data_IF_423016898330
#
_entry.id   IF_423016898330
#
_cell.length_a   1.000
_cell.length_b   1.000
_cell.length_c   1.000
_cell.angle_alpha   90.00
_cell.angle_beta   90.00
_cell.angle_gamma   90.00
#
_symmetry.space_group_name_H-M   'P 1'
#
loop_
_entity.id
_entity.type
_entity.pdbx_description
1 polymer ?
#
# COMPACT_ATOMS: atom_id res chain seq x y z
N UNK A 1 2.71 -0.04 4.61
CA UNK A 1 3.04 0.95 5.71
C UNK A 1 1.96 0.43 6.95
N UNK A 2 2.29 -0.27 7.11
CA UNK A 2 1.77 -0.39 8.23
C UNK A 2 2.09 0.56 9.89
N UNK A 3 3.22 0.95 10.04
CA UNK A 3 3.52 1.89 11.09
C UNK A 3 3.18 3.42 10.88
N UNK A 4 2.46 3.50 9.97
CA UNK A 4 1.43 4.82 9.66
C UNK A 4 -0.13 5.20 9.80
N UNK A 5 -0.44 3.81 9.93
CA UNK A 5 -2.08 3.33 10.17
C UNK A 5 -2.86 4.04 10.82
N UNK A 6 -2.11 4.17 12.35
CA UNK A 6 -2.62 5.07 13.72
C UNK A 6 -2.60 6.30 13.94
N UNK A 7 -1.97 7.10 12.96
CA UNK A 7 -1.70 8.34 12.76
C UNK A 7 -3.16 8.55 12.82
N UNK A 8 -3.32 9.97 13.27
CA UNK A 8 -3.78 11.12 13.61
C UNK A 8 -3.90 12.28 13.20
N UNK A 9 -4.34 13.12 12.35
CA UNK A 9 -4.14 14.53 11.98
C UNK A 9 -5.05 15.41 11.68
N UNK A 10 -5.71 16.52 12.29
CA UNK A 10 -6.68 17.81 11.65
C UNK A 10 -7.38 17.66 10.47
N UNK A 11 -6.40 17.43 9.68
CA UNK A 11 -7.08 17.72 8.46
C UNK A 11 -6.55 15.98 7.64
N UNK A 12 -7.85 15.68 6.60
CA UNK A 12 -7.92 14.46 6.06
C UNK A 12 -6.44 14.41 5.28
N UNK A 13 -6.30 14.96 4.48
CA UNK A 13 -5.07 15.62 3.90
C UNK A 13 -3.82 15.51 4.34
N UNK A 14 -3.72 15.94 5.55
CA UNK A 14 -2.26 15.83 6.36
C UNK A 14 -1.99 14.32 6.52
N UNK A 15 -2.70 13.47 6.78
CA UNK A 15 -2.41 12.10 6.66
C UNK A 15 -1.35 11.51 5.59
N UNK A 16 -1.28 12.38 3.85
CA UNK A 16 -0.56 12.27 2.97
C UNK A 16 0.59 13.03 3.68
N UNK A 17 0.96 14.08 3.62
CA UNK A 17 1.52 15.12 3.51
C UNK A 17 2.62 15.07 4.87
N UNK A 18 1.86 14.09 5.93
CA UNK A 18 3.28 14.13 6.77
C UNK A 18 4.05 13.00 6.60
N UNK A 19 3.40 12.37 5.66
CA UNK A 19 4.37 10.89 4.66
C UNK A 19 5.39 11.39 4.25
N UNK A 20 5.55 12.99 3.38
CA UNK A 20 6.40 12.89 2.17
C UNK A 20 7.68 12.57 2.80
N UNK A 21 7.93 13.80 3.42
CA UNK A 21 9.63 13.28 4.14
C UNK A 21 10.27 11.89 4.88
N UNK A 22 9.28 11.05 5.23
CA UNK A 22 9.62 10.11 5.50
C UNK A 22 9.79 9.30 4.40
N UNK A 23 9.07 9.27 3.20
CA UNK A 23 8.77 8.59 2.56
C UNK A 23 9.84 9.35 0.89
N UNK A 24 10.99 10.36 1.00
CA UNK A 24 11.60 11.04 0.20
C UNK A 24 10.49 11.34 -1.23
N UNK A 25 9.28 11.33 -0.82
CA UNK A 25 8.64 12.15 -1.88
C UNK A 25 8.03 13.60 -1.77
N UNK A 26 8.33 14.49 -2.82
CA UNK A 26 7.84 15.42 -3.14
C UNK A 26 6.59 15.89 -3.77
N UNK A 27 5.61 16.48 -3.57
CA UNK A 27 4.38 16.89 -4.16
C UNK A 27 3.47 17.96 -3.50
N UNK A 28 2.78 18.73 -4.49
CA UNK A 28 2.35 19.80 -3.86
C UNK A 28 1.38 19.78 -2.71
N UNK A 29 1.10 20.63 -2.00
CA UNK A 29 0.42 20.17 -0.93
C UNK A 29 -1.06 21.47 -1.57
N UNK A 30 -2.49 20.26 -1.75
CA UNK A 30 -3.25 21.01 -1.99
C UNK A 30 -4.51 20.80 -0.89
N UNK A 31 -4.82 21.92 -0.34
CA UNK A 31 -6.01 21.63 0.76
C UNK A 31 -7.32 21.46 0.31
N UNK A 32 -8.13 20.67 0.58
CA UNK A 32 -9.45 20.24 0.16
C UNK A 32 -9.69 19.72 -0.68
N UNK A 33 -8.50 18.78 -1.10
CA UNK A 33 -8.64 17.67 -1.47
C UNK A 33 -8.75 16.34 -1.01
N UNK A 34 -8.80 16.58 0.37
CA UNK A 34 -9.06 15.16 0.96
C UNK A 34 -8.33 14.16 0.81
N UNK A 35 -9.23 12.84 0.73
CA UNK A 35 -8.55 11.52 0.69
C UNK A 35 -7.61 11.24 -0.68
N UNK A 36 -7.84 11.92 -1.52
CA UNK A 36 -6.80 12.31 -2.99
C UNK A 36 -5.44 12.76 -2.61
N UNK A 37 -5.10 13.31 -1.75
CA UNK A 37 -3.69 13.36 -1.38
C UNK A 37 -3.49 12.27 -0.98
N UNK A 38 -3.63 11.23 -0.27
CA UNK A 38 -2.86 10.15 -0.06
C UNK A 38 -3.13 9.09 -1.33
N UNK A 39 -4.22 9.37 -2.35
CA UNK A 39 -3.50 8.57 -3.80
C UNK A 39 -2.40 9.27 -4.33
N UNK A 40 -2.54 10.78 -4.12
CA UNK A 40 -1.29 10.76 -5.18
C UNK A 40 0.16 10.89 -4.34
N UNK A 41 0.09 10.68 -3.07
CA UNK A 41 1.48 10.09 -2.34
C UNK A 41 1.80 8.68 -3.03
N UNK A 42 0.84 7.98 -3.17
CA UNK A 42 0.93 6.74 -3.56
C UNK A 42 1.53 6.34 -5.46
N UNK A 43 0.84 7.37 -5.56
CA UNK A 43 1.51 7.67 -7.07
C UNK A 43 2.89 7.98 -7.05
N UNK A 44 3.31 8.80 -6.46
CA UNK A 44 4.92 9.61 -6.49
C UNK A 44 5.37 8.38 -6.06
N UNK A 45 4.95 7.51 -4.88
CA UNK A 45 5.72 6.27 -4.28
C UNK A 45 5.80 5.07 -5.47
N UNK A 46 5.13 4.81 -6.17
CA UNK A 46 4.59 3.92 -7.49
C UNK A 46 6.13 4.76 -8.66
N UNK A 47 6.26 6.09 -8.61
CA UNK A 47 7.11 6.65 -9.73
C UNK A 47 8.50 6.46 -9.30
N UNK A 48 8.53 6.55 -7.52
CA UNK A 48 10.22 6.42 -7.54
C UNK A 48 10.39 5.58 -6.81
N UNK A 49 9.53 3.88 -6.94
CA UNK A 49 9.89 2.80 -6.35
C UNK A 49 9.02 1.64 -7.25
N UNK A 50 9.65 0.80 -6.90
CA UNK A 50 9.48 -0.38 -7.96
C UNK A 50 8.70 -1.26 -6.61
N UNK A 51 9.07 -0.56 -5.39
CA UNK A 51 8.02 -1.79 -3.87
C UNK A 51 6.49 -1.83 -4.01
N UNK A 52 6.42 -3.14 -4.61
CA UNK A 52 4.62 -3.56 -4.67
C UNK A 52 4.01 -3.68 -2.94
N UNK A 53 4.81 -3.24 -2.23
CA UNK A 53 4.21 -3.38 -0.90
C UNK A 53 2.95 -2.10 -1.08
N UNK A 54 3.14 -1.35 -1.74
CA UNK A 54 2.30 -0.61 -1.58
C UNK A 54 1.02 -0.60 -1.57
N UNK A 55 0.76 -2.22 -2.77
CA UNK A 55 -0.40 -2.66 -3.08
C UNK A 55 -0.93 -3.45 -1.87
N UNK A 56 -0.44 -3.99 -1.04
CA UNK A 56 -1.01 -5.05 0.02
C UNK A 56 -1.18 -4.24 1.45
N UNK A 57 -2.73 -3.67 0.95
CA UNK A 57 -3.46 -3.14 2.16
C UNK A 57 -4.81 -4.09 2.13
N UNK A 58 -5.53 -4.10 3.25
CA UNK A 58 -6.37 -4.95 3.11
C UNK A 58 -7.76 -4.31 3.48
N UNK A 59 -8.61 -4.55 3.27
CA UNK A 59 -9.92 -4.53 3.02
C UNK A 59 -10.65 -4.62 4.18
N UNK A 60 -11.37 -3.41 4.79
CA UNK A 60 -12.35 -3.63 6.00
C UNK A 60 -13.62 -4.02 4.98
N UNK A 61 -14.25 -4.71 5.30
CA UNK A 61 -15.87 -4.69 4.56
C UNK A 61 -16.61 -3.73 4.88
N UNK A 62 -16.19 -2.52 5.53
CA UNK A 62 -16.87 -1.38 6.34
C UNK A 62 -16.29 -0.15 5.50
N UNK A 63 -15.57 -0.29 4.73
CA UNK A 63 -15.06 1.30 3.98
C UNK A 63 -15.32 1.04 2.70
N UNK A 64 -16.44 2.06 2.02
CA UNK A 64 -16.84 2.89 1.05
C UNK A 64 -16.11 3.01 -0.03
N UNK A 65 -15.64 1.73 -1.09
CA UNK A 65 -14.71 1.89 -1.92
C UNK A 65 -14.94 2.83 -3.21
N UNK A 66 -13.90 3.86 -3.48
CA UNK A 66 -14.04 4.34 -4.59
C UNK A 66 -14.11 3.79 -6.08
N UNK A 67 -13.13 2.43 -5.63
CA UNK A 67 -12.90 1.69 -6.75
C UNK A 67 -11.66 1.64 -6.99
N UNK A 68 -10.53 2.12 -7.07
CA UNK A 68 -9.41 2.32 -7.19
C UNK A 68 -8.59 0.87 -6.61
N UNK A 69 -7.69 1.07 -7.06
CA UNK A 69 -6.19 -0.11 -7.02
C UNK A 69 -5.28 0.52 -5.90
N UNK A 70 -5.51 1.91 -5.71
CA UNK A 70 -5.01 2.61 -4.49
C UNK A 70 -5.88 2.50 -3.09
N UNK A 71 -4.89 2.81 -1.71
CA UNK A 71 -5.62 2.59 -0.65
C UNK A 71 -6.01 3.63 -0.80
N UNK A 72 -7.42 4.31 0.08
CA UNK A 72 -7.85 5.80 0.31
C UNK A 72 -7.21 6.23 2.00
N UNK A 73 -6.64 5.52 2.54
CA UNK A 73 -5.81 6.00 3.85
C UNK A 73 -5.04 4.87 4.40
N UNK A 74 -4.13 5.60 4.91
CA UNK A 74 -2.78 4.69 6.02
C UNK A 74 -3.50 3.45 6.89
N UNK A 75 -4.83 3.83 7.43
CA UNK A 75 -5.49 2.51 8.08
C UNK A 75 -5.68 1.84 7.80
N UNK A 76 -5.81 1.53 6.08
CA UNK A 76 -6.03 0.20 5.20
C UNK A 76 -4.81 -0.36 5.14
N UNK A 77 -3.35 -0.20 5.84
CA UNK A 77 -2.38 -0.97 6.08
C UNK A 77 -1.99 -1.10 7.16
N UNK A 78 -3.21 -1.61 8.41
CA UNK A 78 -3.23 -1.87 9.87
C UNK A 78 -2.67 -3.34 9.88
N UNK A 79 -2.87 -3.99 9.28
CA UNK A 79 -2.89 -5.27 9.47
C UNK A 79 -1.83 -5.95 8.38
N UNK A 80 -1.17 -4.77 7.74
CA UNK A 80 0.01 -5.13 7.25
C UNK A 80 1.70 -5.35 7.63
N UNK A 81 1.08 -5.12 8.74
CA UNK A 81 2.84 -5.21 9.81
C UNK A 81 3.40 -6.48 9.99
N UNK A 82 2.69 -7.38 9.41
CA UNK A 82 3.64 -9.30 8.86
C UNK A 82 4.03 -9.34 7.86
N UNK A 83 4.00 -8.68 6.65
CA UNK A 83 4.53 -8.71 5.69
C UNK A 83 5.87 -9.29 5.35
N UNK A 84 6.03 -10.32 5.49
CA UNK A 84 7.15 -10.78 5.19
C UNK A 84 7.68 -10.70 3.58
N UNK A 85 8.69 -10.83 2.94
CA UNK A 85 9.15 -10.62 1.61
C UNK A 85 9.26 -12.18 1.29
N UNK A 86 8.48 -12.90 0.59
CA UNK A 86 8.60 -13.83 0.00
C UNK A 86 10.21 -14.16 -0.74
N UNK A 87 11.05 -15.11 -0.54
CA UNK A 87 12.42 -15.75 -0.99
C UNK A 87 12.03 -16.31 -2.31
N UNK A 88 13.05 -17.18 -3.11
CA UNK A 88 12.38 -17.66 -4.32
C UNK A 88 12.02 -19.38 -3.72
N UNK A 89 12.68 -19.48 -2.34
CA UNK A 89 13.00 -20.64 -1.59
C UNK A 89 11.13 -20.61 -1.66
N UNK A 90 10.42 -19.37 -0.78
CA UNK A 90 8.86 -19.77 -0.18
C UNK A 90 8.15 -19.95 -1.29
N UNK A 91 8.55 -19.51 -2.97
CA UNK A 91 7.53 -19.47 -4.26
C UNK A 91 8.48 -20.64 -5.09
N UNK A 92 7.28 -21.77 -5.17
CA UNK A 92 7.97 -22.91 -6.24
C UNK A 92 6.92 -23.33 -7.15
N UNK A 93 8.07 -22.92 -8.85
CA UNK A 93 7.11 -23.15 -9.89
C UNK A 93 6.98 -24.16 -10.44
N UNK A 94 6.43 -25.25 -11.23
CA UNK A 94 6.37 -26.55 -11.71
C UNK A 94 5.55 -26.44 -12.58
N UNK A 95 6.53 -27.08 -14.10
CA UNK A 95 5.01 -27.22 -15.43
C UNK A 95 5.01 -28.46 -15.57
N UNK A 96 3.45 -29.19 -14.88
CA UNK A 96 3.39 -30.57 -15.33
C UNK A 96 1.98 -31.02 -16.49
N UNK A 97 2.31 -31.58 -16.92
CA UNK A 97 1.88 -31.64 -18.35
C UNK A 97 1.21 -30.25 -19.17
N UNK A 98 2.00 -29.41 -19.59
CA UNK A 98 1.79 -28.00 -19.85
C UNK A 98 1.06 -26.99 -19.18
N UNK A 99 0.93 -27.25 -17.84
CA UNK A 99 -0.24 -26.40 -16.98
C UNK A 99 1.06 -25.93 -16.07
N UNK A 100 1.11 -24.35 -15.58
CA UNK A 100 1.93 -24.07 -14.76
C UNK A 100 1.59 -23.85 -13.17
N UNK A 101 2.09 -24.54 -12.33
CA UNK A 101 1.70 -25.10 -11.14
C UNK A 101 2.74 -24.21 -10.45
N UNK A 102 2.19 -23.25 -9.37
CA UNK A 102 2.87 -22.69 -8.54
C UNK A 102 1.95 -22.54 -6.87
N UNK A 103 3.20 -23.20 -6.38
CA UNK A 103 2.75 -23.35 -4.90
C UNK A 103 3.72 -22.28 -4.24
N UNK A 104 2.97 -21.56 -3.11
CA UNK A 104 3.31 -20.91 -1.93
C UNK A 104 3.53 -21.26 -0.49
N UNK A 105 4.66 -21.38 -0.04
CA UNK A 105 4.65 -21.66 1.07
C UNK A 105 4.71 -20.08 2.41
N UNK A 106 3.74 -20.36 2.74
CA UNK A 106 3.42 -19.18 4.14
C UNK A 106 4.28 -19.88 5.58
N UNK A 107 4.80 -19.33 6.00
CA UNK A 107 5.38 -19.26 6.92
C UNK A 107 4.33 -18.60 8.51
#
# INVERSE_FOLDING_TARGET
>A
MSWAAKRTTTRVEDRAYSLMGLLDVNMPMLYGEGKNAFHRLQLEIIRASNDQSIFAWDYSADDMRTGSILADDPSCFEECGAMELMTAEDVKAKMENGLLEITFRLR
#
